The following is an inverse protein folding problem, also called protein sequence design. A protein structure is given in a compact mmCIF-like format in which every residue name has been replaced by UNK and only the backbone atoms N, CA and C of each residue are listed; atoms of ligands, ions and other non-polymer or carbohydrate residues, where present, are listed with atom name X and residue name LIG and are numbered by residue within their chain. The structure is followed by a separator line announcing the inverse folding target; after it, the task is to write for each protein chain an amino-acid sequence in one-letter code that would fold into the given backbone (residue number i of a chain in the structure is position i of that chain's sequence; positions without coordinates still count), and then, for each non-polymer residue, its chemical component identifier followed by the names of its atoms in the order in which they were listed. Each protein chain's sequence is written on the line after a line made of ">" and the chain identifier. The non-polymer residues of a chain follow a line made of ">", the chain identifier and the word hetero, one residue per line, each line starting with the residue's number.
data_IF_171212651991
#
_entry.id   IF_171212651991
#
_cell.length_a   1.000
_cell.length_b   1.000
_cell.length_c   1.000
_cell.angle_alpha   90.00
_cell.angle_beta   90.00
_cell.angle_gamma   90.00
#
_symmetry.space_group_name_H-M   'P 1'
#
loop_
_entity.id
_entity.type
_entity.pdbx_description
1 polymer ?
#
# COMPACT_ATOMS: atom_id res chain seq x y z
N UNK A 1 -20.58 -27.22 3.73
CA UNK A 1 -21.26 -26.26 2.93
C UNK A 1 -21.02 -25.26 3.86
N UNK A 2 -20.26 -24.61 3.40
CA UNK A 2 -19.66 -22.92 3.91
C UNK A 2 -21.09 -22.17 3.65
N UNK A 3 -21.32 -21.32 4.87
CA UNK A 3 -22.91 -20.24 5.15
C UNK A 3 -22.27 -19.57 4.84
N UNK A 4 -22.87 -18.73 3.32
CA UNK A 4 -22.57 -17.32 3.19
C UNK A 4 -23.26 -16.64 3.85
N UNK A 5 -22.95 -15.38 4.30
CA UNK A 5 -23.02 -14.31 5.37
C UNK A 5 -23.39 -12.91 4.36
N UNK A 6 -24.06 -12.06 4.05
CA UNK A 6 -24.53 -10.91 3.41
C UNK A 6 -23.80 -10.26 4.68
N UNK A 7 -23.09 -9.46 4.39
CA UNK A 7 -22.59 -8.08 5.65
C UNK A 7 -22.40 -6.79 4.25
N UNK A 8 -22.61 -6.03 5.23
CA UNK A 8 -22.80 -4.51 4.57
C UNK A 8 -21.79 -4.15 4.93
N UNK A 9 -20.86 -3.41 4.18
CA UNK A 9 -19.57 -2.70 4.54
C UNK A 9 -19.89 -1.30 4.22
N UNK A 10 -19.75 -0.40 5.25
CA UNK A 10 -19.44 1.34 4.79
C UNK A 10 -18.40 1.41 3.92
N UNK A 11 -18.56 1.78 2.63
CA UNK A 11 -17.76 2.33 1.23
C UNK A 11 -16.41 3.19 2.00
N UNK A 12 -17.38 4.15 3.23
CA UNK A 12 -16.06 5.30 3.50
C UNK A 12 -15.66 4.98 4.50
N UNK A 13 -15.24 4.08 5.54
CA UNK A 13 -15.28 3.48 6.81
C UNK A 13 -14.42 1.94 6.98
N UNK A 14 -15.53 1.69 5.80
CA UNK A 14 -14.93 -0.09 6.39
C UNK A 14 -15.85 -1.10 7.00
N UNK A 15 -16.45 0.00 8.16
CA UNK A 15 -17.01 -0.64 9.11
C UNK A 15 -18.54 -1.66 8.18
N UNK A 16 -18.32 -3.22 9.26
CA UNK A 16 -19.28 -3.82 9.07
C UNK A 16 -20.40 -3.74 9.48
N UNK A 17 -21.71 -4.55 8.69
CA UNK A 17 -22.60 -4.38 9.63
C UNK A 17 -23.54 -5.65 9.18
N UNK A 18 -24.16 -6.59 10.09
CA UNK A 18 -25.28 -7.56 9.50
C UNK A 18 -26.28 -6.85 8.96
N UNK A 19 -26.73 -5.79 9.02
CA UNK A 19 -27.77 -5.19 8.20
C UNK A 19 -27.40 -3.73 7.35
N UNK A 20 -28.14 -3.52 6.38
CA UNK A 20 -28.18 -2.05 6.06
C UNK A 20 -28.20 -0.81 6.73
N UNK A 21 -27.24 0.04 6.77
CA UNK A 21 -28.22 1.24 7.97
C UNK A 21 -28.04 2.29 6.84
N UNK A 22 -28.58 3.40 7.31
CA UNK A 22 -28.67 4.69 6.72
C UNK A 22 -27.94 5.54 6.88
N UNK A 23 -27.17 5.39 7.87
CA UNK A 23 -26.43 6.07 8.67
C UNK A 23 -24.66 5.56 9.28
N UNK A 24 -23.76 5.59 8.64
CA UNK A 24 -22.57 5.06 9.11
C UNK A 24 -22.30 4.92 10.85
N UNK A 25 -22.63 4.52 11.60
CA UNK A 25 -22.69 5.02 12.98
C UNK A 25 -20.82 4.68 13.72
N UNK A 26 -20.02 4.17 12.99
CA UNK A 26 -18.40 4.89 12.72
C UNK A 26 -18.11 6.13 12.22
N UNK A 27 -18.51 6.57 10.67
CA UNK A 27 -18.12 7.90 10.72
C UNK A 27 -18.93 8.88 10.11
N UNK A 28 -20.22 8.59 10.61
CA UNK A 28 -21.25 9.34 10.44
C UNK A 28 -22.01 9.87 8.97
N UNK A 29 -21.64 9.25 8.07
CA UNK A 29 -21.50 9.47 6.33
C UNK A 29 -23.16 8.62 6.10
N UNK A 30 -24.19 9.31 5.24
CA UNK A 30 -24.98 8.47 5.44
C UNK A 30 -25.08 7.49 3.59
N UNK A 31 -26.05 6.75 3.66
CA UNK A 31 -25.66 6.07 2.54
C UNK A 31 -24.44 4.96 1.91
N UNK A 32 -23.55 4.90 2.74
CA UNK A 32 -22.44 4.57 2.38
C UNK A 32 -22.66 2.99 2.29
N UNK A 33 -23.20 2.15 2.88
CA UNK A 33 -23.33 0.77 3.26
C UNK A 33 -23.70 0.27 1.72
N UNK A 34 -22.59 -0.63 1.58
CA UNK A 34 -22.55 -1.81 0.12
C UNK A 34 -22.66 -2.94 0.76
N UNK A 35 -23.48 -3.83 -0.22
CA UNK A 35 -23.56 -5.42 0.26
C UNK A 35 -22.11 -5.97 -0.57
N UNK A 36 -21.90 -6.69 0.29
CA UNK A 36 -20.85 -7.54 0.15
C UNK A 36 -21.31 -9.35 0.55
N UNK A 37 -20.87 -10.46 -0.21
CA UNK A 37 -20.70 -11.64 0.51
C UNK A 37 -19.80 -12.05 0.70
N UNK A 38 -19.78 -12.08 2.42
CA UNK A 38 -18.44 -12.85 2.68
C UNK A 38 -18.74 -14.33 3.59
N UNK A 39 -17.98 -15.05 2.64
CA UNK A 39 -17.88 -16.67 3.36
C UNK A 39 -16.74 -16.79 4.10
N UNK A 40 -17.36 -17.75 5.17
CA UNK A 40 -15.85 -17.71 5.96
C UNK A 40 -15.48 -18.77 6.14
N UNK A 41 -14.23 -19.22 5.48
CA UNK A 41 -14.02 -20.69 5.58
C UNK A 41 -13.12 -20.47 7.08
N UNK A 42 -13.34 -21.91 7.49
CA UNK A 42 -12.81 -21.90 9.09
C UNK A 42 -10.85 -21.95 9.09
N UNK A 43 -10.60 -20.73 9.95
CA UNK A 43 -9.12 -19.91 9.55
C UNK A 43 -8.76 -20.82 10.28
N UNK A 44 -8.11 -22.02 9.40
CA UNK A 44 -6.77 -22.65 9.82
C UNK A 44 -5.74 -21.55 9.25
N UNK A 45 -5.28 -20.60 10.50
CA UNK A 45 -4.76 -19.23 9.51
C UNK A 45 -2.81 -19.77 9.72
N UNK A 46 -2.40 -20.31 8.46
CA UNK A 46 -1.12 -20.48 8.17
C UNK A 46 -0.97 -19.00 7.60
N UNK A 47 0.57 -18.41 8.27
CA UNK A 47 0.63 -17.40 7.56
C UNK A 47 0.50 -17.45 6.16
N UNK A 48 0.00 -16.42 5.58
CA UNK A 48 0.24 -16.49 3.99
C UNK A 48 1.35 -16.26 3.43
N UNK A 49 2.05 -15.62 4.28
CA UNK A 49 3.53 -15.20 3.64
C UNK A 49 4.67 -16.31 3.65
N UNK A 50 4.25 -17.45 4.04
CA UNK A 50 5.27 -18.52 4.32
C UNK A 50 6.91 -18.70 4.78
N UNK A 51 6.43 -17.37 5.86
CA UNK A 51 7.89 -16.96 6.50
C UNK A 51 8.24 -17.15 7.47
N UNK A 52 8.76 -18.17 7.96
CA UNK A 52 9.18 -18.84 9.34
C UNK A 52 9.90 -17.32 10.18
N UNK A 53 8.27 -16.70 11.14
CA UNK A 53 8.99 -15.43 11.83
C UNK A 53 9.01 -16.33 13.83
N UNK A 54 10.15 -15.95 14.26
CA UNK A 54 10.39 -16.21 15.80
C UNK A 54 9.36 -15.43 16.44
N UNK A 55 8.41 -16.30 16.86
CA UNK A 55 7.31 -15.28 17.98
C UNK A 55 8.07 -14.09 18.72
N UNK A 56 7.41 -12.97 18.93
CA UNK A 56 8.08 -11.92 19.30
C UNK A 56 8.29 -12.25 20.89
N UNK A 57 9.31 -11.67 21.24
CA UNK A 57 9.36 -11.91 22.83
C UNK A 57 9.51 -10.58 23.49
N UNK A 58 8.69 -10.62 24.71
CA UNK A 58 8.44 -9.10 25.09
C UNK A 58 9.85 -8.47 25.91
N UNK A 59 10.25 -7.47 25.26
CA UNK A 59 11.50 -6.91 25.58
C UNK A 59 11.12 -5.80 26.61
N UNK A 60 12.20 -5.18 27.70
CA UNK A 60 11.80 -4.01 28.39
C UNK A 60 12.40 -2.52 27.35
N UNK A 61 11.35 -1.97 27.82
CA UNK A 61 11.76 -0.17 26.69
C UNK A 61 13.34 -0.07 27.38
N UNK A 62 13.97 -0.11 28.17
CA UNK A 62 15.63 0.11 28.79
C UNK A 62 16.38 -0.80 27.91
N UNK A 63 16.09 -1.87 26.92
CA UNK A 63 16.58 -3.42 26.62
C UNK A 63 16.72 -2.63 25.10
N UNK A 64 15.89 -1.78 25.00
CA UNK A 64 15.81 -1.31 23.20
C UNK A 64 17.13 -0.46 22.87
N UNK A 65 17.80 -0.32 22.40
CA UNK A 65 18.89 0.23 21.70
C UNK A 65 18.20 1.52 20.69
N UNK A 66 18.12 2.74 20.78
CA UNK A 66 17.28 3.55 19.92
C UNK A 66 18.19 4.31 19.09
N UNK A 67 18.66 3.56 18.23
CA UNK A 67 19.59 4.04 17.23
C UNK A 67 18.73 4.73 15.91
N UNK A 68 19.27 5.79 15.55
CA UNK A 68 18.41 6.09 14.37
C UNK A 68 18.06 5.06 13.59
N UNK A 69 16.71 4.78 13.00
CA UNK A 69 15.88 3.81 12.08
C UNK A 69 16.33 4.25 10.78
N UNK A 70 17.58 3.41 10.35
CA UNK A 70 18.41 3.52 8.93
C UNK A 70 17.17 3.88 7.95
N UNK A 71 16.88 5.02 7.28
CA UNK A 71 16.20 5.12 5.93
C UNK A 71 16.90 4.88 4.78
N UNK A 72 15.76 4.74 4.09
CA UNK A 72 16.09 4.28 2.66
C UNK A 72 16.67 6.13 2.10
N UNK A 73 17.08 6.32 1.10
CA UNK A 73 17.57 7.52 0.53
C UNK A 73 16.48 7.31 -0.83
N UNK A 74 15.65 8.07 -1.41
CA UNK A 74 14.33 7.65 -2.57
C UNK A 74 14.97 8.57 -3.91
N UNK A 75 16.48 9.16 -3.36
CA UNK A 75 17.37 10.25 -4.74
C UNK A 75 15.98 11.19 -5.28
N UNK A 76 15.16 11.12 -4.74
CA UNK A 76 14.57 12.18 -4.91
C UNK A 76 14.53 13.23 -3.29
N UNK A 77 14.50 14.67 -3.32
CA UNK A 77 14.91 15.80 -2.27
C UNK A 77 13.48 15.90 -1.58
N UNK A 78 12.19 16.19 -2.80
CA UNK A 78 10.71 16.24 -2.17
C UNK A 78 10.35 15.34 -1.60
N UNK A 79 10.50 13.41 -2.30
CA UNK A 79 9.83 12.50 -1.77
C UNK A 79 10.34 12.29 -0.32
N UNK A 80 12.18 12.64 -0.21
CA UNK A 80 12.56 12.13 0.86
C UNK A 80 12.15 13.33 1.75
N UNK A 81 11.82 14.50 1.87
CA UNK A 81 11.50 15.74 2.62
C UNK A 81 9.74 15.09 3.51
N UNK A 82 8.91 14.90 2.47
CA UNK A 82 7.29 14.72 2.41
C UNK A 82 7.83 13.12 3.37
N UNK A 83 8.61 12.40 3.19
CA UNK A 83 8.84 11.01 4.60
C UNK A 83 9.22 11.44 5.30
N UNK A 84 10.08 12.07 5.70
CA UNK A 84 10.49 12.90 6.85
C UNK A 84 12.24 12.43 6.50
N UNK A 85 12.64 12.64 5.71
CA UNK A 85 14.54 12.44 5.70
C UNK A 85 14.43 10.89 4.79
N UNK A 86 13.64 10.03 4.22
CA UNK A 86 13.41 8.54 3.13
C UNK A 86 13.12 7.98 3.67
N UNK A 87 12.47 6.83 3.15
CA UNK A 87 11.48 5.41 3.59
C UNK A 87 12.36 5.02 4.60
N UNK A 88 11.66 4.21 5.23
CA UNK A 88 11.93 3.66 6.67
C UNK A 88 11.84 2.18 6.54
N UNK A 89 12.53 1.25 6.99
CA UNK A 89 12.71 -0.42 6.75
C UNK A 89 11.50 -0.96 7.39
N UNK A 90 10.74 -1.88 7.15
CA UNK A 90 9.60 -2.39 7.52
C UNK A 90 8.51 -1.48 7.66
N UNK A 91 8.58 -0.36 7.15
CA UNK A 91 7.06 0.84 6.52
C UNK A 91 6.50 -0.14 5.67
N UNK A 92 4.88 0.33 5.56
CA UNK A 92 4.26 0.42 4.68
C UNK A 92 3.85 1.87 4.42
N UNK A 93 4.04 2.57 3.12
CA UNK A 93 3.87 3.87 2.76
C UNK A 93 2.89 3.90 1.52
N UNK A 94 1.31 4.36 1.83
CA UNK A 94 0.69 4.70 0.49
C UNK A 94 0.69 6.15 -0.26
N UNK A 95 0.41 6.26 -1.67
CA UNK A 95 0.78 6.89 -2.40
C UNK A 95 -0.55 7.20 -2.44
N UNK A 96 -1.14 8.13 -2.70
CA UNK A 96 -2.30 8.15 -2.99
C UNK A 96 -2.72 9.65 -3.95
N UNK A 97 -3.64 9.16 -5.07
CA UNK A 97 -4.18 10.07 -5.45
C UNK A 97 -5.14 10.18 -6.90
N UNK A 98 -5.65 10.95 -7.63
CA UNK A 98 -6.58 10.76 -8.51
C UNK A 98 -6.19 9.69 -9.91
N UNK A 99 -6.76 9.11 -10.84
CA UNK A 99 -6.06 8.30 -11.38
C UNK A 99 -5.26 9.21 -12.66
N UNK A 100 -4.10 8.90 -13.30
CA UNK A 100 -3.03 9.75 -14.52
C UNK A 100 -2.29 11.12 -13.84
N UNK A 101 -3.05 11.20 -12.39
CA UNK A 101 -1.91 12.29 -12.14
C UNK A 101 -0.53 12.25 -11.59
N UNK A 102 0.34 11.04 -12.12
CA UNK A 102 1.56 10.41 -12.03
C UNK A 102 1.82 9.76 -10.91
N UNK A 103 1.33 9.15 -10.25
CA UNK A 103 1.77 8.24 -8.72
C UNK A 103 2.67 7.37 -9.16
N UNK A 104 2.48 6.56 -10.77
CA UNK A 104 3.14 5.59 -11.02
C UNK A 104 4.36 5.95 -11.61
N UNK A 105 4.63 6.62 -12.42
CA UNK A 105 5.64 7.86 -12.59
C UNK A 105 6.43 8.19 -12.27
N UNK A 106 6.31 9.15 -10.58
CA UNK A 106 6.98 9.04 -9.65
C UNK A 106 7.30 8.01 -9.17
N UNK A 107 6.86 7.10 -8.94
CA UNK A 107 7.43 6.24 -8.26
C UNK A 107 8.55 5.12 -9.21
N UNK A 108 8.20 5.02 -10.51
CA UNK A 108 9.22 4.45 -11.39
C UNK A 108 10.31 5.22 -11.76
N UNK A 109 10.02 6.59 -11.37
CA UNK A 109 11.80 7.67 -11.89
C UNK A 109 12.38 7.54 -10.50
N UNK A 110 12.01 7.31 -9.25
CA UNK A 110 12.61 7.09 -8.17
C UNK A 110 13.18 5.90 -8.36
N UNK A 111 12.03 4.59 -8.50
CA UNK A 111 12.93 3.21 -8.82
C UNK A 111 14.28 3.15 -9.59
N UNK A 112 14.17 4.43 -11.12
CA UNK A 112 15.28 3.81 -11.84
C UNK A 112 16.77 4.55 -11.17
N UNK A 113 16.61 5.37 -10.34
CA UNK A 113 17.66 6.47 -9.16
C UNK A 113 18.02 5.41 -7.87
N UNK A 114 17.96 4.33 -8.24
CA UNK A 114 18.26 3.57 -7.01
C UNK A 114 18.49 2.16 -7.46
N UNK A 115 20.37 2.32 -8.46
CA UNK A 115 20.48 0.85 -8.82
C UNK A 115 21.53 -0.07 -7.53
N UNK A 116 22.06 0.83 -6.35
CA UNK A 116 22.25 0.17 -5.54
C UNK A 116 21.32 -0.74 -4.43
N UNK A 117 19.43 -0.65 -5.14
CA UNK A 117 18.94 -1.32 -4.41
C UNK A 117 17.84 -2.28 -5.28
N UNK A 118 18.12 -3.66 -4.66
CA UNK A 118 17.61 -4.67 -5.16
C UNK A 118 15.48 -4.82 -5.27
N UNK A 119 15.37 -4.08 -6.36
CA UNK A 119 13.42 -3.78 -5.84
C UNK A 119 12.42 -4.62 -6.80
N UNK A 120 11.59 -5.03 -6.32
CA UNK A 120 10.65 -5.78 -7.20
C UNK A 120 9.02 -4.86 -6.97
N UNK A 121 8.95 -4.28 -8.59
CA UNK A 121 7.98 -3.80 -8.71
C UNK A 121 6.66 -5.10 -9.31
N UNK A 122 5.44 -4.91 -8.48
CA UNK A 122 4.48 -5.59 -9.01
C UNK A 122 3.48 -4.53 -9.16
N UNK A 123 2.81 -5.01 -10.87
CA UNK A 123 2.04 -4.04 -11.74
C UNK A 123 0.88 -5.50 -11.62
N UNK A 124 -0.57 -4.62 -11.23
CA UNK A 124 -1.75 -5.37 -11.28
C UNK A 124 -2.35 -4.96 -12.74
N UNK A 125 -1.94 -3.52 -12.56
CA UNK A 125 -2.82 -2.74 -14.03
C UNK A 125 -1.98 -2.81 -15.41
N UNK A 126 -0.54 -2.84 -15.37
CA UNK A 126 -0.12 -2.57 -16.85
C UNK A 126 0.85 -3.78 -16.66
N UNK A 127 0.96 -4.09 -18.30
CA UNK A 127 1.96 -5.11 -18.59
C UNK A 127 3.38 -4.98 -18.29
N UNK A 128 4.16 -5.72 -18.36
CA UNK A 128 5.86 -5.41 -18.27
C UNK A 128 6.54 -4.69 -19.14
N UNK A 129 5.87 -4.97 -20.78
CA UNK A 129 6.31 -4.18 -21.97
C UNK A 129 5.19 -2.56 -21.87
N UNK A 130 4.59 -1.98 -21.06
CA UNK A 130 4.10 -0.81 -20.89
C UNK A 130 5.01 -0.79 -19.82
N UNK A 131 5.39 -0.62 -18.28
CA UNK A 131 5.97 -0.35 -17.92
C UNK A 131 7.45 0.07 -18.27
N UNK A 132 8.38 -1.00 -19.22
CA UNK A 132 9.00 -0.76 -19.72
C UNK A 132 9.51 0.24 -20.93
N UNK A 133 8.28 0.53 -21.23
CA UNK A 133 8.33 1.54 -22.21
C UNK A 133 8.12 2.94 -21.68
N UNK A 134 7.80 2.96 -20.46
CA UNK A 134 7.57 4.13 -19.52
C UNK A 134 8.64 4.70 -19.02
N UNK A 135 9.67 3.56 -18.34
CA UNK A 135 11.22 3.52 -17.77
C UNK A 135 11.71 3.97 -19.11
N UNK A 136 11.79 3.48 -20.35
CA UNK A 136 12.69 4.11 -21.31
C UNK A 136 12.90 5.42 -21.72
N UNK A 137 11.59 6.18 -21.24
CA UNK A 137 10.97 7.77 -21.16
C UNK A 137 11.00 8.73 -20.48
N UNK A 138 11.66 7.72 -18.95
CA UNK A 138 11.99 8.45 -17.73
C UNK A 138 13.69 8.67 -17.96
N UNK A 139 14.47 8.20 -18.00
CA UNK A 139 15.67 7.86 -17.61
C UNK A 139 16.52 6.74 -18.63
N UNK A 140 17.70 6.70 -18.87
CA UNK A 140 18.19 5.87 -19.71
C UNK A 140 19.40 4.75 -18.58
N UNK A 141 19.00 4.74 -17.52
CA UNK A 141 20.02 4.48 -16.03
C UNK A 141 19.20 3.12 -15.72
N UNK A 142 20.28 1.63 -16.07
CA UNK A 142 19.74 0.55 -15.79
C UNK A 142 19.66 0.60 -14.04
N UNK A 143 18.58 0.61 -13.63
CA UNK A 143 18.15 0.02 -12.54
C UNK A 143 18.13 -1.56 -12.05
N UNK A 144 18.55 -2.00 -10.56
CA UNK A 144 18.16 -3.68 -10.67
C UNK A 144 16.27 -3.56 -10.04
N UNK A 145 15.93 -3.10 -11.00
CA UNK A 145 14.26 -3.59 -10.42
C UNK A 145 13.53 -4.67 -11.42
N UNK A 146 13.41 -5.21 -10.49
CA UNK A 146 12.38 -6.48 -11.22
C UNK A 146 11.08 -6.24 -11.46
N UNK A 147 10.49 -6.75 -12.42
CA UNK A 147 9.07 -6.54 -12.98
C UNK A 147 8.38 -7.74 -12.67
N UNK A 148 7.14 -7.78 -12.35
CA UNK A 148 6.10 -8.83 -11.66
C UNK A 148 4.83 -8.13 -12.64
N UNK A 149 4.01 -8.92 -13.55
CA UNK A 149 2.77 -8.64 -13.63
C UNK A 149 2.09 -9.49 -12.46
N UNK A 150 1.33 -9.53 -11.28
CA UNK A 150 0.28 -10.32 -10.53
C UNK A 150 -0.30 -9.51 -9.70
N UNK A 151 -1.57 -10.21 -9.63
CA UNK A 151 -2.84 -9.60 -8.86
C UNK A 151 -2.88 -10.83 -7.60
N UNK A 152 -2.43 -12.16 -7.54
CA UNK A 152 -2.59 -12.75 -6.12
C UNK A 152 -1.89 -12.27 -5.07
N UNK A 153 -2.17 -12.46 -3.94
CA UNK A 153 -1.29 -11.79 -2.75
C UNK A 153 -0.27 -13.06 -2.64
N UNK A 154 -0.73 -14.08 -2.47
CA UNK A 154 0.22 -15.86 -2.70
C UNK A 154 1.44 -15.22 -2.88
N UNK A 155 0.86 -15.49 -4.76
CA UNK A 155 2.13 -15.44 -5.14
C UNK A 155 3.30 -14.25 -5.34
N UNK A 156 2.62 -12.73 -5.05
CA UNK A 156 3.47 -11.47 -5.20
C UNK A 156 4.37 -12.29 -3.51
N UNK A 157 3.76 -12.72 -2.34
CA UNK A 157 4.88 -13.16 -1.63
C UNK A 157 5.77 -14.50 -1.78
N UNK A 158 5.49 -15.30 -3.19
CA UNK A 158 6.16 -16.58 -3.18
C UNK A 158 7.47 -15.39 -4.45
N UNK A 159 7.21 -14.35 -5.05
CA UNK A 159 8.11 -13.62 -6.08
C UNK A 159 9.10 -13.06 -5.07
N UNK A 160 8.71 -12.02 -3.89
CA UNK A 160 9.15 -11.60 -2.54
C UNK A 160 10.53 -12.64 -2.03
N UNK A 161 9.70 -13.63 -1.74
CA UNK A 161 10.89 -14.77 -1.07
C UNK A 161 11.85 -15.19 -2.11
N UNK A 162 11.71 -15.52 -3.13
CA UNK A 162 12.69 -15.64 -4.19
C UNK A 162 13.89 -14.77 -4.34
N UNK A 163 13.34 -13.20 -4.84
CA UNK A 163 14.09 -12.19 -5.58
C UNK A 163 14.63 -11.57 -3.68
N UNK A 164 14.05 -11.60 -2.43
CA UNK A 164 14.96 -11.20 -1.38
C UNK A 164 14.94 -9.63 -1.40
N UNK A 165 14.03 -8.83 -2.05
CA UNK A 165 13.81 -7.22 -2.48
C UNK A 165 14.51 -6.15 -0.98
N UNK A 166 15.24 -5.63 -1.21
CA UNK A 166 15.32 -4.38 -0.31
C UNK A 166 14.30 -3.27 -0.28
N UNK A 167 13.20 -3.55 -1.00
CA UNK A 167 12.15 -2.19 -1.35
C UNK A 167 10.98 -3.35 -2.38
N UNK A 168 9.79 -3.14 -2.16
CA UNK A 168 8.43 -3.86 -2.56
C UNK A 168 7.78 -2.79 -3.41
N UNK A 169 7.35 -2.44 -4.25
CA UNK A 169 6.05 -1.57 -4.98
C UNK A 169 5.24 -2.39 -5.62
N UNK A 170 3.53 -2.03 -5.02
CA UNK A 170 2.69 -2.37 -5.75
C UNK A 170 1.96 -1.44 -5.92
N UNK A 171 1.43 -1.43 -7.47
CA UNK A 171 0.75 -0.38 -8.63
C UNK A 171 -0.24 -1.37 -9.04
N UNK A 172 -1.86 -1.30 -8.29
CA UNK A 172 -2.23 -0.51 -7.49
C UNK A 172 -2.52 -1.90 -6.53
N UNK A 173 -2.62 -1.01 -5.19
CA UNK A 173 -3.54 -1.80 -3.82
C UNK A 173 -4.68 -2.15 -4.28
N UNK A 174 -5.93 -1.67 -5.48
CA UNK A 174 -6.70 -2.31 -5.99
C UNK A 174 -7.06 -3.56 -6.36
N UNK A 175 -5.98 -3.75 -7.29
CA UNK A 175 -6.12 -4.75 -8.13
C UNK A 175 -5.55 -6.55 -6.81
N UNK A 176 -5.17 -5.62 -6.25
CA UNK A 176 -4.45 -7.06 -5.56
C UNK A 176 -5.63 -8.17 -4.48
N UNK A 177 -5.83 -9.32 -5.12
CA UNK A 177 -6.92 -9.96 -4.13
C UNK A 177 -5.96 -11.08 -3.62
N UNK A 178 -6.25 -11.64 -2.40
CA UNK A 178 -6.50 -12.42 -1.82
C UNK A 178 -7.22 -13.87 -1.45
N UNK A 179 -6.66 -15.02 -1.57
CA UNK A 179 -7.98 -16.29 -1.34
C UNK A 179 -8.35 -16.65 -0.04
N UNK A 180 -7.79 -15.10 1.09
CA UNK A 180 -8.13 -15.85 2.76
C UNK A 180 -9.69 -15.32 2.60
N UNK A 181 -9.98 -13.98 2.10
CA UNK A 181 -11.40 -14.08 2.05
C UNK A 181 -12.06 -13.83 0.72
N UNK A 182 -13.43 -14.66 0.88
CA UNK A 182 -14.06 -14.61 -0.87
C UNK A 182 -15.09 -13.10 -0.60
N UNK A 183 -14.52 -12.58 -1.23
CA UNK A 183 -15.13 -11.16 -1.78
C UNK A 183 -14.57 -10.41 -3.31
N UNK A 184 -14.78 -9.90 -4.27
CA UNK A 184 -14.27 -9.50 -5.07
C UNK A 184 -13.10 -8.58 -5.27
N UNK A 185 -11.88 -8.95 -5.95
CA UNK A 185 -10.92 -7.66 -6.07
C UNK A 185 -11.53 -7.01 -6.89
N UNK A 186 -10.79 -5.38 -5.87
CA UNK A 186 -10.76 -4.12 -5.76
C UNK A 186 -11.96 -4.15 -4.60
N UNK A 187 -12.36 -4.61 -4.19
CA UNK A 187 -13.28 -4.59 -2.92
C UNK A 187 -12.83 -4.02 -1.73
N UNK A 188 -13.72 -3.24 -0.88
CA UNK A 188 -13.07 -2.57 0.60
C UNK A 188 -12.80 -3.45 1.24
N UNK A 189 -12.93 -5.39 1.41
CA UNK A 189 -12.86 -6.00 2.00
C UNK A 189 -11.44 -6.52 1.27
N UNK A 190 -11.26 -6.72 0.12
CA UNK A 190 -10.14 -7.22 -0.44
C UNK A 190 -8.86 -6.31 0.09
N UNK A 191 -8.95 -5.01 0.03
CA UNK A 191 -7.94 -3.99 -0.67
C UNK A 191 -7.40 -3.76 1.46
N UNK A 192 -8.64 -3.98 2.63
CA UNK A 192 -8.09 -4.28 3.66
C UNK A 192 -7.51 -5.23 3.91
N UNK A 193 -7.43 -6.19 3.60
CA UNK A 193 -7.13 -7.79 3.74
C UNK A 193 -5.41 -7.70 3.42
N UNK A 194 -5.17 -7.63 2.18
CA UNK A 194 -4.30 -7.39 1.13
C UNK A 194 -3.66 -6.52 2.00
N UNK A 195 -3.87 -5.47 2.64
CA UNK A 195 -3.57 -3.97 2.93
C UNK A 195 -2.66 -4.69 4.84
N UNK A 196 -4.05 -5.52 5.49
CA UNK A 196 -3.08 -5.66 6.57
C UNK A 196 -1.99 -6.98 6.72
N UNK A 197 -2.10 -7.62 5.73
CA UNK A 197 -1.41 -8.93 5.10
C UNK A 197 -0.26 -8.15 4.98
N UNK A 198 0.32 -7.25 4.12
CA UNK A 198 1.08 -6.53 3.85
C UNK A 198 2.08 -5.74 4.77
N UNK A 199 1.36 -5.02 5.72
CA UNK A 199 1.87 -4.27 6.63
C UNK A 199 2.77 -5.49 8.17
N UNK A 200 2.09 -6.61 7.96
CA UNK A 200 2.58 -7.37 9.10
C UNK A 200 3.96 -8.10 8.44
N UNK A 201 3.81 -8.32 7.10
CA UNK A 201 4.58 -8.72 6.16
C UNK A 201 6.15 -7.87 6.34
N UNK A 202 5.87 -6.51 6.22
CA UNK A 202 6.30 -6.06 6.46
C UNK A 202 7.46 -5.49 7.41
N UNK A 203 6.69 -5.27 8.65
CA UNK A 203 7.05 -5.47 10.07
C UNK A 203 7.87 -6.58 10.43
N UNK A 204 7.36 -7.53 9.84
CA UNK A 204 8.50 -9.08 10.55
C UNK A 204 9.57 -9.54 9.58
N UNK A 205 9.37 -9.00 8.48
CA UNK A 205 10.96 -8.66 7.26
C UNK A 205 11.79 -7.91 7.42
N UNK A 206 11.36 -6.54 8.01
CA UNK A 206 11.58 -5.18 7.69
C UNK A 206 11.78 -4.66 6.21
N UNK A 207 11.23 -5.12 5.57
CA UNK A 207 11.15 -4.51 4.07
C UNK A 207 10.34 -4.14 3.84
N UNK A 208 10.52 -2.65 3.20
CA UNK A 208 9.66 -1.32 3.08
C UNK A 208 8.89 -1.79 1.80
N UNK A 209 7.33 -1.56 2.34
CA UNK A 209 6.88 -1.41 0.67
C UNK A 209 6.01 -0.17 0.39
N UNK A 210 5.66 0.52 -0.54
CA UNK A 210 5.18 1.65 -1.18
C UNK A 210 4.06 0.88 -1.99
N UNK A 211 2.64 1.43 -1.46
CA UNK A 211 1.16 1.37 -1.77
C UNK A 211 1.20 2.45 -2.58
N UNK A 212 0.86 1.70 -4.02
CA UNK A 212 -0.18 3.10 -5.24
C UNK A 212 -1.45 2.57 -4.86
N UNK A 213 -2.17 3.70 -4.87
CA UNK A 213 -3.46 3.66 -5.16
C UNK A 213 -4.48 4.36 -5.51
N UNK A 214 -5.27 4.63 -5.86
CA UNK A 214 -6.77 5.60 -6.57
C UNK A 214 -7.32 6.48 -5.70
N UNK A 215 -7.64 7.81 -5.43
CA UNK A 215 -8.33 8.33 -4.48
C UNK A 215 -9.84 8.82 -5.63
N UNK A 216 -10.90 8.53 -4.94
CA UNK A 216 -12.21 9.22 -5.46
C UNK A 216 -11.64 10.85 -5.80
N UNK A 217 -12.46 11.80 -7.06
CA UNK A 217 -12.91 12.88 -6.67
C UNK A 217 -13.31 13.88 -5.88
N UNK A 218 -13.65 12.69 -4.62
CA UNK A 218 -14.76 13.59 -3.60
C UNK A 218 -13.16 13.79 -2.41
N UNK A 219 -12.14 13.13 -2.92
CA UNK A 219 -10.85 13.57 -1.80
C UNK A 219 -10.75 12.17 -1.05
N UNK A 220 -11.39 11.94 -0.95
CA UNK A 220 -12.05 9.91 -0.19
C UNK A 220 -10.63 8.74 -1.42
N UNK A 221 -10.14 7.96 -0.56
CA UNK A 221 -9.75 7.14 -1.19
C UNK A 221 -10.71 6.09 -1.37
N UNK A 222 -10.85 5.40 -2.76
CA UNK A 222 -11.91 4.09 -2.50
C UNK A 222 -11.56 2.94 -1.51
N UNK A 223 -12.18 2.98 -0.40
CA UNK A 223 -11.81 2.63 1.03
C UNK A 223 -10.59 3.24 1.86
N UNK A 224 -10.64 4.19 1.83
CA UNK A 224 -9.55 5.62 2.18
C UNK A 224 -9.41 5.37 3.43
N UNK A 225 -10.19 5.86 4.29
CA UNK A 225 -9.94 5.94 5.76
C UNK A 225 -9.81 4.43 6.44
N UNK A 226 -10.01 3.41 5.98
CA UNK A 226 -9.88 2.36 5.91
C UNK A 226 -8.01 2.06 6.05
N UNK A 227 -7.24 2.14 5.13
CA UNK A 227 -6.34 2.20 4.65
C UNK A 227 -5.27 2.79 5.93
N UNK A 228 -5.45 4.38 5.72
CA UNK A 228 -4.92 5.52 6.47
C UNK A 228 -4.97 4.70 8.06
N UNK A 229 -5.38 3.84 8.17
CA UNK A 229 -5.53 3.39 9.63
C UNK A 229 -4.64 2.12 9.88
N UNK A 230 -4.29 1.38 8.77
CA UNK A 230 -3.78 0.41 8.40
C UNK A 230 -2.24 0.69 8.24
N UNK A 231 -1.99 1.78 7.20
CA UNK A 231 -0.69 2.10 6.65
C UNK A 231 0.27 3.01 7.70
N UNK A 232 1.58 3.07 7.96
CA UNK A 232 2.39 4.21 8.66
C UNK A 232 2.45 5.38 7.96
N UNK A 233 2.31 5.62 6.72
CA UNK A 233 2.48 7.01 6.40
C UNK A 233 1.62 6.68 4.94
N UNK A 234 0.67 8.01 5.05
CA UNK A 234 -0.32 8.52 3.42
C UNK A 234 0.60 9.55 2.98
N UNK A 235 0.71 9.36 2.17
CA UNK A 235 0.98 10.58 0.51
C UNK A 235 -0.01 11.02 -0.25
N UNK A 236 -0.54 12.07 0.12
CA UNK A 236 -1.61 12.43 -1.27
C UNK A 236 -0.75 13.21 -2.34
N UNK A 237 -0.81 12.36 -3.37
CA UNK A 237 -0.62 13.05 -4.48
C UNK A 237 -1.75 14.44 -5.22
N UNK A 238 -1.68 15.50 -5.43
CA UNK A 238 -2.40 16.74 -5.81
C UNK A 238 -2.28 17.66 -6.99
N UNK A 239 -2.90 17.38 -7.93
CA UNK A 239 -2.52 18.36 -8.93
C UNK A 239 -4.05 19.43 -9.11
N UNK A 240 -3.12 20.58 -10.10
CA UNK A 240 -4.19 21.90 -9.79
C UNK A 240 -4.07 21.75 -11.72
N UNK A 241 -5.43 21.70 -11.95
CA UNK A 241 -5.63 21.99 -13.38
C UNK A 241 -5.48 23.25 -14.01
N UNK A 242 -5.32 24.46 -13.14
CA UNK A 242 -4.82 25.52 -13.46
C UNK A 242 -3.24 25.98 -13.56
N UNK A 243 -2.21 25.16 -13.15
CA UNK A 243 -0.81 25.27 -12.48
C UNK A 243 -0.10 23.93 -12.90
N UNK A 244 1.08 24.43 -13.62
CA UNK A 244 1.55 22.73 -13.90
C UNK A 244 1.98 22.62 -13.04
N UNK A 245 2.20 22.44 -11.89
CA UNK A 245 3.10 21.98 -10.68
C UNK A 245 1.99 20.90 -10.07
N UNK A 246 2.44 19.43 -9.59
CA UNK A 246 1.76 19.04 -8.74
C UNK A 246 2.19 18.85 -7.59
N UNK A 247 1.29 18.21 -6.19
CA UNK A 247 2.06 18.25 -4.83
C UNK A 247 1.97 17.31 -4.53
N UNK A 248 2.75 16.94 -3.68
CA UNK A 248 2.63 15.60 -2.79
C UNK A 248 2.38 16.05 -1.12
N UNK A 249 1.31 15.63 -0.50
CA UNK A 249 1.23 16.28 0.79
C UNK A 249 1.39 14.72 1.75
N UNK A 250 2.07 15.15 2.58
CA UNK A 250 1.91 14.13 3.94
C UNK A 250 0.48 14.43 4.50
N UNK A 251 -0.82 13.39 4.66
CA UNK A 251 -1.80 13.23 5.66
C UNK A 251 -1.51 12.83 6.43
N UNK A 252 -0.71 11.75 6.62
CA UNK A 252 -0.20 11.13 7.77
C UNK A 252 1.22 10.58 7.80
N UNK A 253 1.70 10.23 8.83
CA UNK A 253 3.24 9.99 8.86
C UNK A 253 3.76 9.69 10.62
N UNK A 254 3.74 8.71 10.64
CA UNK A 254 4.29 7.92 12.12
C UNK A 254 5.45 8.23 12.55
N UNK A 255 6.54 8.93 11.26
CA UNK A 255 7.88 8.35 11.33
C UNK A 255 8.58 10.27 11.19
N UNK A 256 7.82 10.98 10.92
CA UNK A 256 7.77 12.30 10.46
C UNK A 256 6.41 13.64 10.87
N UNK A 257 7.21 14.43 10.07
CA UNK A 257 6.43 15.90 10.34
C UNK A 257 4.87 15.54 9.08
N UNK A 258 4.11 15.82 9.02
CA UNK A 258 2.73 16.10 8.09
C UNK A 258 2.74 17.34 7.77
N UNK A 259 3.50 18.36 7.82
CA UNK A 259 3.32 19.86 7.32
C UNK A 259 4.41 20.15 6.42
N UNK A 260 4.74 19.19 6.21
CA UNK A 260 5.92 18.96 4.56
C UNK A 260 5.39 19.09 3.41
N UNK A 261 5.33 19.52 2.65
CA UNK A 261 5.15 19.45 0.90
C UNK A 261 6.14 19.41 -0.16
N UNK A 262 6.37 18.34 -0.94
CA UNK A 262 7.02 18.25 -2.19
C UNK A 262 5.92 18.63 -3.61
N UNK A 263 6.94 19.59 -4.44
CA UNK A 263 6.41 20.20 -5.49
C UNK A 263 7.16 19.42 -7.10
#
# INVERSE_FOLDING_TARGET
>A
MAKEKTVYVCSNCGQDSPKWVGKCPSCGEWNTYVEEIVRKEPTNRRPVSGIETQKPKPLALSDIEADDEPRINMHDDELNRVLGGGLIQGSLVLIGGEPGIGKSTLVMQTVLHMPEKKILYVSGEESARQLKLRADRLSDTSSDCLIVCETSLEQIYVHIKNTNPDLVIIDSIQTISTESIESSPGSIAQVRECSASILRFAKETHTPVLLIGHINKEGSIAGPKVLEHIVDAVLQFEGDQHYMYRILRSIKNRFGSTAELGI
#
